data_IF_490673804736
#
_entry.id   IF_490673804736
#
_cell.length_a   1.000
_cell.length_b   1.000
_cell.length_c   1.000
_cell.angle_alpha   90.00
_cell.angle_beta   90.00
_cell.angle_gamma   90.00
#
_symmetry.space_group_name_H-M   'P 1'
#
loop_
_entity.id
_entity.type
_entity.pdbx_description
1 polymer ?
#
# COMPACT_ATOMS: atom_id res chain seq x y z
N UNK A 1 -9.17 18.85 5.08
CA UNK A 1 -9.51 17.92 4.14
C UNK A 1 -9.15 16.52 5.13
N UNK A 2 -10.22 15.81 5.48
CA UNK A 2 -9.85 14.52 6.07
C UNK A 2 -9.74 13.72 4.82
N UNK A 3 -8.50 12.65 5.16
CA UNK A 3 -8.04 12.32 3.57
C UNK A 3 -8.65 10.47 4.24
N UNK A 4 -9.16 10.37 2.74
CA UNK A 4 -9.95 9.57 2.49
C UNK A 4 -9.04 7.98 2.36
N UNK A 5 -7.97 7.93 2.87
CA UNK A 5 -6.86 6.36 3.13
C UNK A 5 -6.12 5.64 1.76
N UNK A 6 -6.50 6.99 0.36
CA UNK A 6 -6.02 6.46 -0.95
C UNK A 6 -4.63 7.24 -1.26
N UNK A 7 -3.59 6.63 -1.44
CA UNK A 7 -2.37 6.82 -1.85
C UNK A 7 -1.92 7.51 -3.36
N UNK A 8 -3.09 6.98 -3.92
CA UNK A 8 -3.35 7.22 -5.86
C UNK A 8 -3.70 8.63 -5.88
N UNK A 9 -4.02 9.03 -5.22
CA UNK A 9 -4.55 10.54 -5.32
C UNK A 9 -3.29 11.86 -4.95
N UNK A 10 -2.08 11.01 -4.59
CA UNK A 10 -0.86 11.47 -4.40
C UNK A 10 0.65 10.68 -5.43
N UNK A 11 0.48 9.87 -5.32
CA UNK A 11 1.54 9.39 -5.85
C UNK A 11 1.33 8.35 -7.06
N UNK A 12 2.08 8.17 -8.15
CA UNK A 12 2.37 7.27 -9.33
C UNK A 12 2.89 5.87 -8.67
N UNK A 13 2.38 4.74 -9.83
CA UNK A 13 3.19 3.56 -9.28
C UNK A 13 4.69 3.45 -9.58
N UNK A 14 5.79 3.72 -8.76
CA UNK A 14 7.17 3.58 -8.75
C UNK A 14 7.53 4.70 -8.03
N UNK A 15 7.07 5.96 -7.38
CA UNK A 15 7.34 7.16 -6.90
C UNK A 15 7.54 6.81 -5.85
N UNK A 16 9.18 7.55 -5.07
CA UNK A 16 9.95 7.08 -3.77
C UNK A 16 9.15 8.33 -2.83
N UNK A 17 8.87 7.43 -2.13
CA UNK A 17 8.37 8.40 -0.69
C UNK A 17 9.21 8.42 0.46
N UNK A 18 9.64 9.64 1.29
CA UNK A 18 10.16 10.18 2.24
C UNK A 18 9.63 8.87 3.68
N UNK A 19 10.73 8.55 4.49
CA UNK A 19 10.29 7.76 5.66
C UNK A 19 9.25 8.81 6.24
N UNK A 20 9.20 10.34 6.86
CA UNK A 20 8.26 11.13 7.15
C UNK A 20 6.79 10.90 6.66
N UNK A 21 6.50 10.31 5.41
CA UNK A 21 5.62 10.69 5.17
C UNK A 21 4.87 8.70 5.24
N UNK A 22 6.10 8.08 5.30
CA UNK A 22 5.41 6.48 5.33
C UNK A 22 4.67 6.62 7.14
N UNK A 23 5.79 7.16 8.11
CA UNK A 23 5.27 7.32 9.31
C UNK A 23 3.94 8.20 9.32
N UNK A 24 3.75 9.43 8.77
CA UNK A 24 2.61 10.03 8.89
C UNK A 24 1.28 9.17 8.60
N UNK A 25 1.57 8.41 7.61
CA UNK A 25 0.40 7.30 7.60
C UNK A 25 0.01 6.69 8.59
N UNK A 26 1.00 5.55 8.75
CA UNK A 26 1.12 4.51 10.30
C UNK A 26 0.55 4.84 11.60
N UNK A 27 0.73 6.57 11.57
CA UNK A 27 0.18 7.25 12.91
C UNK A 27 -1.26 7.74 12.80
N UNK A 28 -1.93 7.71 11.57
CA UNK A 28 -3.25 8.66 11.44
C UNK A 28 -4.39 6.78 11.41
N UNK A 29 -3.65 6.19 10.64
CA UNK A 29 -4.40 4.65 10.76
C UNK A 29 -3.19 3.86 10.47
N UNK A 30 -3.74 2.61 11.72
CA UNK A 30 -2.76 1.28 11.95
C UNK A 30 -2.60 0.50 10.68
N UNK A 31 -1.76 0.10 9.86
CA UNK A 31 -1.44 -0.54 8.56
C UNK A 31 -1.94 -1.51 8.63
N UNK A 32 -2.89 -2.10 7.66
CA UNK A 32 -3.27 -3.36 7.34
C UNK A 32 -2.12 -4.25 7.34
N UNK A 33 -1.21 -4.04 7.06
CA UNK A 33 0.47 -5.08 6.63
C UNK A 33 1.69 -4.36 7.27
N UNK A 34 2.41 -4.80 8.30
CA UNK A 34 3.88 -3.77 8.61
C UNK A 34 4.84 -5.17 8.65
N UNK A 35 5.76 -4.90 7.58
CA UNK A 35 6.53 -5.84 7.76
C UNK A 35 8.15 -5.51 6.72
N UNK A 36 9.08 -6.26 7.03
CA UNK A 36 10.17 -5.53 6.25
C UNK A 36 10.29 -5.83 4.81
N UNK A 37 9.48 -6.19 3.93
CA UNK A 37 9.28 -5.76 2.33
C UNK A 37 8.01 -4.63 2.34
N UNK A 38 6.87 -4.45 3.12
CA UNK A 38 5.98 -3.40 2.59
C UNK A 38 5.70 -3.03 3.69
N UNK A 39 4.46 -1.60 3.96
CA UNK A 39 3.82 -1.12 4.29
C UNK A 39 2.89 -1.35 3.44
N UNK A 40 1.47 -1.68 4.19
CA UNK A 40 -0.01 -1.69 3.52
C UNK A 40 -0.97 -0.49 4.13
N UNK A 41 -1.67 0.18 3.44
CA UNK A 41 -2.86 1.26 4.08
C UNK A 41 -3.53 0.41 4.68
N UNK A 42 -4.43 0.86 6.14
CA UNK A 42 -5.00 0.26 7.14
C UNK A 42 -6.34 -0.31 6.21
N UNK A 43 -7.30 0.92 5.21
CA UNK A 43 -8.52 1.06 5.06
C UNK A 43 -7.78 0.04 3.23
N UNK A 44 -8.73 -1.23 3.03
CA UNK A 44 -9.04 -1.81 1.67
C UNK A 44 -9.10 -0.95 0.81
N UNK A 45 -8.34 -0.46 -0.53
CA UNK A 45 -8.84 0.14 -1.97
C UNK A 45 -10.12 -0.99 -2.70
N UNK A 46 -9.77 -2.35 -2.78
CA UNK A 46 -10.73 -2.91 -3.88
C UNK A 46 -10.89 -4.23 -2.94
N UNK A 47 -11.70 -5.00 -3.53
CA UNK A 47 -11.65 -6.72 -3.74
C UNK A 47 -11.13 -7.17 -5.18
N UNK A 48 -9.96 -7.92 -5.58
CA UNK A 48 -9.95 -8.58 -6.77
C UNK A 48 -9.87 -10.36 -6.52
N UNK A 49 -10.20 -10.83 -7.57
CA UNK A 49 -10.12 -12.41 -7.42
C UNK A 49 -8.57 -12.43 -7.39
N UNK A 50 -8.09 -13.84 -6.69
CA UNK A 50 -6.64 -14.06 -6.43
C UNK A 50 -6.57 -15.08 -7.74
N UNK A 51 -5.10 -15.87 -8.05
CA UNK A 51 -4.80 -16.98 -8.93
C UNK A 51 -6.13 -18.29 -8.79
N UNK A 52 -6.88 -18.56 -7.54
CA UNK A 52 -7.48 -19.24 -7.15
C UNK A 52 -8.94 -19.37 -7.39
N UNK A 53 -9.33 -17.86 -7.93
CA UNK A 53 -10.36 -17.07 -8.19
C UNK A 53 -11.01 -16.80 -6.79
N UNK A 54 -10.77 -16.71 -5.33
CA UNK A 54 -11.27 -16.24 -4.17
C UNK A 54 -10.61 -14.65 -4.25
N UNK A 55 -11.90 -13.84 -4.16
CA UNK A 55 -12.00 -12.51 -3.48
C UNK A 55 -11.21 -11.82 -2.38
N UNK A 56 -10.31 -11.34 -2.45
CA UNK A 56 -9.53 -10.73 -1.60
C UNK A 56 -9.27 -9.32 -1.62
N UNK A 57 -9.40 -8.74 -0.41
CA UNK A 57 -8.98 -7.10 -0.16
C UNK A 57 -7.45 -6.86 -0.94
N UNK A 58 -7.51 -5.70 -1.44
CA UNK A 58 -6.07 -5.12 -1.97
C UNK A 58 -6.06 -3.60 -1.54
N UNK A 59 -4.90 -3.35 -0.86
CA UNK A 59 -4.28 -2.49 -0.12
C UNK A 59 -3.16 -1.75 -0.91
N UNK A 60 -3.21 -0.25 -1.26
CA UNK A 60 -2.31 0.78 -1.54
C UNK A 60 -1.18 0.43 -0.78
N UNK A 61 -0.62 0.08 -1.42
CA UNK A 61 1.17 -0.51 -0.67
C UNK A 61 2.18 0.33 -0.82
N UNK A 62 3.27 0.47 -0.23
CA UNK A 62 4.75 1.10 -0.08
C UNK A 62 5.26 -0.17 -0.29
N UNK A 63 6.30 -0.27 -0.97
CA UNK A 63 7.29 -1.63 -0.91
C UNK A 63 8.70 -0.87 -0.70
N UNK A 64 9.51 -1.66 0.37
CA UNK A 64 10.64 -1.07 1.16
C UNK A 64 11.46 -1.55 -0.40
N UNK A 65 12.57 -1.02 -0.63
CA UNK A 65 13.68 -0.83 -1.93
C UNK A 65 15.00 -0.54 -1.30
N UNK A 66 16.14 -0.66 -2.24
CA UNK A 66 17.79 -0.12 -1.95
C UNK A 66 17.88 1.22 -2.14
N UNK A 67 16.26 1.96 -2.41
CA UNK A 67 16.68 3.95 -2.92
C UNK A 67 15.63 4.36 -1.41
N UNK A 68 14.83 3.69 -0.94
CA UNK A 68 13.25 3.98 0.19
C UNK A 68 12.14 3.11 -0.05
N UNK A 69 11.60 4.05 0.68
CA UNK A 69 10.12 3.01 0.38
C UNK A 69 9.69 3.39 -1.43
N UNK A 70 9.24 3.06 -1.83
CA UNK A 70 8.07 3.45 -3.43
C UNK A 70 7.07 2.68 -2.91
N UNK A 71 5.99 3.52 -3.87
CA UNK A 71 4.84 2.98 -4.16
C UNK A 71 4.31 2.08 -5.20
N UNK A 72 3.76 0.70 -4.82
CA UNK A 72 3.75 -0.44 -5.83
C UNK A 72 2.42 -0.67 -6.24
N UNK A 73 1.70 0.61 -5.89
CA UNK A 73 0.04 0.51 -6.32
C UNK A 73 -0.64 -0.43 -5.05
N UNK A 74 -1.75 -1.19 -6.02
CA UNK A 74 -2.79 -1.95 -5.02
C UNK A 74 -1.52 -3.29 -5.08
N UNK A 75 -1.80 -3.70 -4.01
CA UNK A 75 -1.35 -5.42 -3.77
C UNK A 75 -2.22 -6.10 -3.12
N UNK A 76 -2.42 -7.19 -3.21
CA UNK A 76 -2.75 -7.97 -1.81
C UNK A 76 -2.47 -7.93 -0.68
N UNK A 77 -2.90 -8.24 0.27
CA UNK A 77 -2.49 -8.38 1.90
C UNK A 77 -1.01 -9.50 1.83
N UNK A 78 -0.01 -8.62 2.23
CA UNK A 78 1.28 -8.63 2.60
C UNK A 78 2.30 -9.27 0.93
N UNK A 79 2.00 -9.02 0.20
CA UNK A 79 2.73 -9.02 -1.21
C UNK A 79 3.15 -7.37 -1.75
N UNK A 80 3.92 -7.27 -2.76
CA UNK A 80 4.56 -6.26 -3.23
C UNK A 80 3.87 -5.78 -4.62
N UNK A 81 3.37 -7.03 -5.48
CA UNK A 81 3.08 -6.96 -6.88
C UNK A 81 2.10 -6.08 -6.70
N UNK A 82 1.50 -5.49 -7.52
CA UNK A 82 0.37 -4.84 -7.55
C UNK A 82 -0.65 -5.80 -8.50
N UNK A 83 -2.31 -5.43 -8.20
CA UNK A 83 -3.20 -6.48 -8.87
C UNK A 83 -3.21 -5.56 -10.21
N UNK A 84 -3.32 -6.61 -11.09
CA UNK A 84 -3.86 -5.96 -13.24
C UNK A 84 -4.90 -5.52 -12.92
#
# INVERSE_FOLDING_TARGET
>A
KDWEGDLDSFLEVGDLVDEEFVDYFINVLPPACMNGQCVQMGEPYSHNPDKDGKWRATYSTLKNSPEGWRYAGHCFRGQTEPVE
#
